data_IF_653713315621
#
_entry.id   IF_653713315621
#
_cell.length_a   1.000
_cell.length_b   1.000
_cell.length_c   1.000
_cell.angle_alpha   90.00
_cell.angle_beta   90.00
_cell.angle_gamma   90.00
#
_symmetry.space_group_name_H-M   'P 1'
#
loop_
_entity.id
_entity.type
_entity.pdbx_description
1 polymer ?
#
# COMPACT_ATOMS: atom_id res chain seq x y z
N UNK A 1 -24.33 -8.03 1.12
CA UNK A 1 -22.85 -7.02 0.63
C UNK A 1 -22.05 -8.63 -0.06
N UNK A 2 -21.35 -8.42 -1.33
CA UNK A 2 -20.27 -8.94 -1.94
C UNK A 2 -18.92 -8.07 -1.19
N UNK A 3 -18.13 -9.25 -1.02
CA UNK A 3 -16.63 -9.28 -0.95
C UNK A 3 -16.07 -9.71 -2.14
N UNK A 4 -15.17 -9.10 -2.76
CA UNK A 4 -14.57 -9.54 -3.63
C UNK A 4 -12.97 -9.31 -3.32
N UNK A 5 -12.57 -10.50 -4.07
CA UNK A 5 -10.59 -10.79 -2.96
C UNK A 5 -9.66 -10.25 -4.65
N UNK A 6 -9.12 -9.17 -4.01
CA UNK A 6 -8.17 -8.54 -5.39
C UNK A 6 -6.67 -9.75 -5.30
N UNK A 7 -6.31 -10.12 -6.73
CA UNK A 7 -5.48 -11.21 -6.91
C UNK A 7 -4.18 -10.77 -6.62
N UNK A 8 -3.50 -11.52 -5.94
CA UNK A 8 -1.78 -11.10 -5.04
C UNK A 8 -1.34 -10.31 -5.80
N UNK A 9 -1.05 -10.76 -7.03
CA UNK A 9 -0.05 -9.51 -8.01
C UNK A 9 -0.24 -7.83 -7.80
N UNK A 10 -1.74 -8.22 -7.26
CA UNK A 10 -1.90 -6.48 -7.28
C UNK A 10 -2.72 -5.96 -5.85
N UNK A 11 -2.88 -7.35 -5.19
CA UNK A 11 -3.23 -7.18 -3.91
C UNK A 11 -1.80 -6.27 -2.93
N UNK A 12 -0.30 -6.89 -3.29
CA UNK A 12 0.95 -6.65 -2.79
C UNK A 12 1.21 -6.08 -3.48
N UNK A 13 0.91 -4.91 -4.81
CA UNK A 13 1.20 -3.83 -5.52
C UNK A 13 1.54 -2.46 -4.95
N UNK A 14 2.62 -2.25 -5.65
CA UNK A 14 2.61 0.06 -5.57
C UNK A 14 1.48 -0.02 -4.91
N UNK A 15 1.01 1.29 -4.24
CA UNK A 15 -0.39 1.56 -4.31
C UNK A 15 -1.63 2.32 -5.51
N UNK A 16 -0.19 2.85 -6.59
CA UNK A 16 -0.46 2.76 -8.15
C UNK A 16 -1.12 2.06 -8.70
N UNK A 17 -0.38 0.53 -8.49
CA UNK A 17 -1.02 -1.03 -9.45
C UNK A 17 -1.98 -1.11 -8.75
N UNK A 18 -2.26 -0.92 -7.38
CA UNK A 18 -3.28 -1.89 -6.62
C UNK A 18 -4.32 -1.15 -6.75
N UNK A 19 -4.52 0.64 -6.51
CA UNK A 19 -5.63 1.35 -7.04
C UNK A 19 -5.90 1.13 -8.73
N UNK A 20 -4.98 0.67 -9.34
CA UNK A 20 -5.62 0.63 -10.78
C UNK A 20 -6.14 -1.19 -10.97
N UNK A 21 -6.05 -1.80 -10.51
CA UNK A 21 -6.46 -2.96 -10.01
C UNK A 21 -7.62 -3.11 -9.81
N UNK A 22 -8.02 -2.40 -8.54
CA UNK A 22 -9.36 -2.33 -8.14
C UNK A 22 -10.22 -1.54 -8.41
N UNK A 23 -9.91 -0.40 -9.17
CA UNK A 23 -10.76 0.42 -10.10
C UNK A 23 -11.34 -0.62 -11.38
N UNK A 24 -10.12 -0.95 -12.19
CA UNK A 24 -10.71 -2.16 -13.11
C UNK A 24 -11.52 -3.29 -12.74
N UNK A 25 -11.63 -3.68 -11.84
CA UNK A 25 -12.19 -4.87 -11.36
C UNK A 25 -13.45 -4.05 -11.16
N UNK A 26 -13.64 -3.12 -10.44
CA UNK A 26 -14.92 -2.62 -10.24
C UNK A 26 -15.77 -1.89 -11.43
N UNK A 27 -14.73 -1.58 -12.42
CA UNK A 27 -15.40 -0.54 -13.87
C UNK A 27 -15.88 -2.09 -14.88
N UNK A 28 -15.02 -3.48 -14.85
CA UNK A 28 -15.56 -4.16 -15.61
C UNK A 28 -16.63 -4.74 -15.06
N UNK A 29 -16.95 -4.65 -13.40
CA UNK A 29 -18.77 -5.10 -13.11
C UNK A 29 -19.68 -4.42 -13.63
N UNK A 30 -19.28 -2.89 -13.98
CA UNK A 30 -20.75 -2.30 -15.47
C UNK A 30 -21.71 -2.08 -14.39
N UNK A 31 -21.70 -2.01 -12.95
CA UNK A 31 -23.10 -1.74 -12.53
C UNK A 31 -22.37 -0.74 -11.49
N UNK A 32 -21.36 -0.66 -11.10
CA UNK A 32 -20.82 0.23 -10.10
C UNK A 32 -21.20 1.41 -10.24
N UNK A 33 -21.71 2.45 -9.76
CA UNK A 33 -21.70 4.28 -9.88
C UNK A 33 -20.92 4.86 -8.97
N UNK A 34 -20.82 4.16 -7.67
CA UNK A 34 -19.81 5.05 -6.56
C UNK A 34 -18.68 4.30 -6.32
N UNK A 35 -17.36 5.36 -6.02
CA UNK A 35 -16.21 4.53 -5.66
C UNK A 35 -16.02 5.13 -4.20
N UNK A 36 -16.32 4.81 -3.04
CA UNK A 36 -15.89 5.40 -1.63
C UNK A 36 -15.35 5.00 -1.12
N UNK A 37 -14.17 6.10 -0.32
CA UNK A 37 -12.75 5.62 0.21
C UNK A 37 -12.74 6.67 1.12
N UNK A 38 -11.94 6.35 2.24
CA UNK A 38 -11.97 6.78 3.50
C UNK A 38 -10.63 8.26 3.23
N UNK A 39 -11.03 9.30 3.57
CA UNK A 39 -9.80 10.62 3.37
C UNK A 39 -9.50 10.98 4.69
N UNK A 40 -8.46 11.71 4.79
CA UNK A 40 -8.44 12.36 6.14
C UNK A 40 -8.62 14.15 5.84
N UNK A 41 -8.66 14.29 4.49
CA UNK A 41 -9.44 15.62 4.13
C UNK A 41 -11.22 15.52 4.10
N UNK A 42 -12.09 14.45 3.58
CA UNK A 42 -12.80 14.13 3.72
C UNK A 42 -13.30 14.88 2.37
N UNK A 43 -12.63 15.77 1.84
CA UNK A 43 -13.64 16.47 0.58
C UNK A 43 -13.34 16.35 -0.90
N UNK A 44 -14.11 15.35 -1.54
CA UNK A 44 -13.75 14.84 -2.80
C UNK A 44 -13.84 16.00 -3.89
N UNK A 45 -14.03 16.86 -3.76
CA UNK A 45 -13.92 18.29 -4.71
C UNK A 45 -12.49 18.65 -4.54
N UNK A 46 -11.69 18.49 -3.34
CA UNK A 46 -10.39 19.20 -3.42
C UNK A 46 -9.34 17.96 -3.74
N UNK A 47 -9.92 16.78 -3.56
CA UNK A 47 -9.17 15.84 -4.38
C UNK A 47 -8.93 15.98 -5.29
N UNK A 48 -10.21 16.04 -5.65
CA UNK A 48 -10.22 16.34 -7.57
C UNK A 48 -9.55 17.40 -8.16
N UNK A 49 -9.62 18.41 -8.00
CA UNK A 49 -8.58 19.24 -8.06
C UNK A 49 -7.23 19.43 -7.52
N UNK A 50 -6.60 18.73 -6.95
CA UNK A 50 -5.41 18.64 -6.67
C UNK A 50 -4.36 17.21 -7.32
N UNK A 51 -5.63 16.20 -7.89
CA UNK A 51 -5.29 15.21 -8.49
C UNK A 51 -5.06 15.89 -10.07
N UNK A 52 -6.15 17.06 -10.48
CA UNK A 52 -5.62 17.18 -11.59
C UNK A 52 -4.48 17.97 -11.92
N UNK A 53 -4.15 19.01 -10.77
CA UNK A 53 -2.99 20.11 -11.12
C UNK A 53 -1.59 19.10 -10.86
N UNK A 54 -1.86 17.50 -10.30
CA UNK A 54 -0.82 17.07 -9.60
C UNK A 54 -0.32 16.20 -11.07
N UNK A 55 -0.98 15.97 -12.02
CA UNK A 55 -0.54 15.97 -13.48
C UNK A 55 -0.14 17.04 -14.23
N UNK A 56 -0.19 18.30 -14.38
CA UNK A 56 0.00 19.66 -15.18
C UNK A 56 1.65 19.72 -15.73
N UNK A 57 1.82 20.01 -16.53
CA UNK A 57 3.04 20.26 -17.03
C UNK A 57 4.27 20.58 -15.87
N UNK A 58 3.83 21.91 -15.62
CA UNK A 58 4.58 22.96 -14.75
C UNK A 58 4.89 21.40 -13.52
N UNK A 59 3.78 21.15 -12.78
CA UNK A 59 4.06 20.01 -11.94
C UNK A 59 5.14 18.66 -12.31
N UNK A 60 4.98 18.51 -13.14
CA UNK A 60 5.77 17.48 -13.66
C UNK A 60 7.61 18.16 -13.79
N UNK A 61 7.41 19.30 -14.11
CA UNK A 61 8.79 19.70 -14.25
C UNK A 61 9.32 20.23 -12.85
N UNK A 62 8.92 20.81 -12.01
CA UNK A 62 8.98 20.83 -10.55
C UNK A 62 9.52 19.72 -10.37
N UNK A 63 8.25 18.92 -10.49
CA UNK A 63 8.92 17.09 -9.36
C UNK A 63 10.44 16.60 -10.15
N UNK A 64 11.08 16.96 -11.74
CA UNK A 64 12.05 16.61 -12.24
C UNK A 64 13.02 17.43 -11.65
N UNK A 65 12.87 18.64 -11.23
CA UNK A 65 13.97 19.41 -10.79
C UNK A 65 14.27 18.74 -9.70
N UNK A 66 13.24 18.23 -8.54
CA UNK A 66 13.41 18.22 -7.68
C UNK A 66 14.52 16.66 -7.20
N UNK A 67 14.09 15.42 -8.15
CA UNK A 67 14.38 14.39 -8.22
C UNK A 67 16.14 14.37 -8.95
N UNK A 68 16.13 15.17 -9.96
CA UNK A 68 17.26 16.01 -10.09
C UNK A 68 18.34 16.49 -8.98
N UNK A 69 17.44 16.95 -7.84
CA UNK A 69 18.59 17.01 -6.61
C UNK A 69 18.76 15.88 -5.73
N UNK A 70 18.22 14.74 -6.21
CA UNK A 70 18.70 13.60 -5.22
C UNK A 70 17.56 13.28 -4.47
N UNK A 71 16.44 14.41 -4.47
CA UNK A 71 15.37 13.39 -3.69
C UNK A 71 14.46 12.21 -3.41
N UNK A 72 14.20 11.79 -2.71
CA UNK A 72 13.21 10.45 -2.73
C UNK A 72 11.91 11.16 -3.98
N UNK A 73 11.07 9.75 -4.37
CA UNK A 73 10.05 10.22 -5.40
C UNK A 73 8.98 10.80 -4.04
N UNK A 74 8.89 10.85 -2.94
CA UNK A 74 7.26 11.17 -2.08
C UNK A 74 8.35 12.39 -1.71
N UNK A 75 9.32 12.54 -1.27
CA UNK A 75 9.87 14.11 -0.82
C UNK A 75 9.28 15.23 -2.04
N UNK A 76 9.98 14.36 -3.29
CA UNK A 76 10.08 15.13 -4.28
C UNK A 76 8.50 15.64 -4.79
N UNK A 77 7.63 14.76 -4.61
CA UNK A 77 6.15 14.96 -5.08
C UNK A 77 5.63 16.01 -4.01
N UNK A 78 5.76 16.11 -2.91
CA UNK A 78 5.56 16.79 -2.10
C UNK A 78 6.03 19.06 -1.61
N UNK A 79 7.39 18.44 -2.31
CA UNK A 79 8.01 19.82 -2.17
C UNK A 79 7.87 20.43 -3.85
N UNK A 80 7.68 20.00 -4.78
CA UNK A 80 6.53 20.13 -6.12
C UNK A 80 5.45 20.90 -6.11
N UNK A 81 4.67 19.60 -5.25
CA UNK A 81 2.93 20.27 -4.68
C UNK A 81 3.06 21.67 -4.20
N UNK A 82 4.06 21.51 -2.80
CA UNK A 82 4.23 23.04 -2.23
C UNK A 82 4.54 24.02 -2.97
N UNK A 83 5.38 24.40 -3.78
CA UNK A 83 6.07 25.24 -4.79
C UNK A 83 5.27 25.37 -5.77
N UNK A 84 3.95 24.47 -6.49
CA UNK A 84 3.22 24.57 -7.55
C UNK A 84 1.84 25.06 -6.98
N UNK A 85 1.30 24.12 -6.02
CA UNK A 85 0.21 23.81 -5.64
C UNK A 85 -0.27 24.80 -4.30
N UNK A 86 0.97 25.28 -3.45
CA UNK A 86 0.75 25.78 -2.25
C UNK A 86 0.81 24.52 -1.06
N UNK A 87 0.82 25.24 0.44
CA UNK A 87 0.79 23.92 0.76
C UNK A 87 0.00 23.25 1.58
N UNK A 88 -1.19 23.55 1.19
CA UNK A 88 -2.68 22.52 1.33
C UNK A 88 -2.59 21.71 0.61
N UNK A 89 -2.54 21.77 -0.35
CA UNK A 89 -2.47 20.96 -1.49
C UNK A 89 -1.42 19.76 -1.31
N UNK A 90 0.13 20.48 -0.65
CA UNK A 90 1.34 19.70 -0.49
C UNK A 90 0.88 18.67 1.15
N UNK A 91 -0.11 19.31 1.80
CA UNK A 91 -0.88 19.00 3.46
C UNK A 91 -0.97 17.65 2.53
N UNK A 92 -1.96 17.70 1.55
CA UNK A 92 -2.91 16.14 1.01
C UNK A 92 -1.91 14.78 0.66
N UNK A 93 -0.66 15.20 0.06
CA UNK A 93 0.11 14.20 -0.29
C UNK A 93 0.88 13.69 1.23
N UNK A 94 0.69 14.02 2.37
CA UNK A 94 1.18 13.47 3.66
C UNK A 94 0.28 12.45 4.37
N UNK A 95 -1.22 12.68 3.95
CA UNK A 95 -1.90 11.61 4.50
C UNK A 95 -2.08 9.84 3.35
N UNK A 96 -1.87 9.28 4.39
CA UNK A 96 -1.56 8.02 3.63
C UNK A 96 -2.62 7.37 2.89
N UNK A 97 -4.32 7.81 3.41
CA UNK A 97 -5.62 7.67 2.71
C UNK A 97 -5.79 8.73 1.22
N UNK A 98 -5.26 9.80 2.38
CA UNK A 98 -5.29 11.10 0.72
C UNK A 98 -4.46 10.37 -0.88
N UNK A 99 -3.07 10.44 -0.51
CA UNK A 99 -2.58 9.79 -1.17
C UNK A 99 -2.45 8.61 -2.14
N UNK A 100 -3.60 7.60 -1.04
CA UNK A 100 -3.82 6.44 -2.34
C UNK A 100 -5.30 6.67 -3.05
N UNK A 101 -5.92 7.79 -2.33
CA UNK A 101 -7.09 8.29 -2.81
C UNK A 101 -6.93 8.90 -4.02
N UNK A 102 -5.69 10.05 -4.54
CA UNK A 102 -5.08 10.27 -5.55
C UNK A 102 -4.89 9.36 -6.97
N UNK A 103 -4.64 8.24 -6.15
CA UNK A 103 -3.95 7.09 -7.18
C UNK A 103 -5.56 5.81 -8.02
N UNK A 104 -6.51 6.10 -6.82
CA UNK A 104 -8.12 5.88 -7.36
C UNK A 104 -8.43 6.78 -8.26
N UNK A 105 -8.36 8.61 -8.17
CA UNK A 105 -8.85 9.54 -8.80
C UNK A 105 -7.86 8.99 -10.35
N UNK A 106 -6.96 8.79 -9.94
CA UNK A 106 -5.81 8.54 -11.60
C UNK A 106 -6.38 7.44 -12.25
N UNK A 107 -6.59 6.22 -11.16
CA UNK A 107 -7.35 5.10 -12.01
C UNK A 107 -8.55 5.48 -12.76
N UNK A 108 -9.31 5.81 -12.30
CA UNK A 108 -10.72 6.46 -13.04
C UNK A 108 -10.62 6.89 -13.93
N UNK A 109 -9.75 8.13 -13.75
CA UNK A 109 -9.43 8.92 -15.17
C UNK A 109 -9.04 8.27 -16.24
N UNK A 110 -7.63 7.16 -16.35
CA UNK A 110 -7.09 6.17 -17.18
C UNK A 110 -7.67 5.71 -18.08
N UNK A 111 -8.94 5.02 -17.14
CA UNK A 111 -9.79 4.14 -17.62
C UNK A 111 -11.28 5.04 -18.03
N UNK A 112 -10.97 6.50 -18.09
CA UNK A 112 -13.04 6.64 -18.61
C UNK A 112 -13.82 6.45 -18.37
N UNK A 113 -13.68 5.93 -16.72
CA UNK A 113 -14.91 5.17 -15.73
C UNK A 113 -15.92 5.91 -15.42
N UNK A 114 -17.08 5.89 -15.60
CA UNK A 114 -18.09 5.87 -15.19
C UNK A 114 -18.41 6.68 -13.56
N UNK A 115 -17.55 5.90 -13.00
CA UNK A 115 -17.81 5.20 -11.30
C UNK A 115 -17.21 7.45 -10.93
N UNK A 116 -18.09 7.35 -9.85
CA UNK A 116 -17.99 8.66 -9.58
C UNK A 116 -17.36 8.55 -8.12
N UNK A 117 -16.08 8.90 -7.86
CA UNK A 117 -15.82 8.92 -6.26
C UNK A 117 -16.41 9.71 -5.31
N UNK A 118 -16.17 9.07 -4.23
CA UNK A 118 -16.96 9.89 -2.96
C UNK A 118 -15.61 9.49 -1.76
N UNK A 119 -14.87 10.76 -1.13
CA UNK A 119 -14.44 10.60 -0.02
C UNK A 119 -15.36 10.60 1.56
N UNK A 120 -14.86 9.82 2.35
CA UNK A 120 -15.65 9.84 3.43
C UNK A 120 -14.31 10.25 4.38
N UNK A 121 -14.66 11.17 4.82
CA UNK A 121 -13.84 11.89 6.03
C UNK A 121 -13.69 10.27 7.31
N UNK A 122 -12.49 10.66 7.63
CA UNK A 122 -12.13 9.59 8.66
C UNK A 122 -11.99 10.00 9.94
N UNK A 123 -12.51 9.11 10.91
CA UNK A 123 -12.56 9.43 12.09
C UNK A 123 -11.95 8.57 13.01
N UNK A 124 -11.29 9.04 14.26
CA UNK A 124 -9.96 7.94 15.23
C UNK A 124 -8.42 8.31 15.18
N UNK A 125 -7.82 7.27 15.29
CA UNK A 125 -6.80 7.19 15.47
C UNK A 125 -5.74 7.07 13.70
N UNK A 126 -4.73 8.32 13.19
CA UNK A 126 -4.09 8.36 12.16
C UNK A 126 -3.72 6.60 12.33
N UNK A 127 -3.10 6.51 10.71
CA UNK A 127 -2.66 5.06 10.24
C UNK A 127 -1.68 4.43 10.63
N UNK A 128 -0.94 5.25 11.68
CA UNK A 128 0.46 4.86 12.15
C UNK A 128 0.20 5.39 13.48
N UNK A 129 -1.01 6.02 14.19
CA UNK A 129 -0.88 6.77 15.47
C UNK A 129 -1.14 4.81 16.35
N UNK A 130 -0.51 4.88 17.71
CA UNK A 130 -1.04 4.04 18.61
C UNK A 130 -2.10 4.35 20.24
N UNK A 131 -2.13 5.48 19.56
CA UNK A 131 -3.25 6.24 20.38
C UNK A 131 -4.70 5.90 19.68
N UNK A 132 -6.19 5.80 20.95
CA UNK A 132 -7.13 6.06 20.63
C UNK A 132 -7.55 7.45 20.58
N UNK A 133 -7.87 8.05 19.50
CA UNK A 133 -8.37 9.47 19.89
C UNK A 133 -9.74 9.30 19.18
N UNK A 134 -10.30 9.37 20.02
CA UNK A 134 -12.21 9.36 19.80
C UNK A 134 -12.66 7.56 19.72
N UNK A 135 -12.25 6.52 20.10
CA UNK A 135 -13.05 5.23 20.74
C UNK A 135 -12.44 4.67 19.44
N UNK A 136 -12.24 4.97 18.24
CA UNK A 136 -11.86 3.89 16.96
C UNK A 136 -10.52 3.56 16.81
N UNK A 137 -9.95 2.35 17.05
CA UNK A 137 -8.91 1.97 16.76
C UNK A 137 -8.28 1.76 15.60
N UNK A 138 -6.79 2.12 14.65
CA UNK A 138 -6.62 1.91 13.87
C UNK A 138 -6.85 0.06 13.45
N UNK A 139 -6.81 -0.02 12.04
CA UNK A 139 -6.59 -1.77 11.84
C UNK A 139 -5.53 -2.08 12.09
N UNK A 140 -4.48 -1.84 11.98
CA UNK A 140 -3.19 -2.18 12.59
C UNK A 140 -3.01 -1.92 13.91
N UNK A 141 -3.43 -1.72 15.07
CA UNK A 141 -4.04 -1.79 16.30
C UNK A 141 -4.77 -3.13 16.59
N UNK A 142 -5.25 -3.24 15.64
CA UNK A 142 -6.80 -4.00 16.01
C UNK A 142 -5.83 -5.51 15.78
N UNK A 143 -5.38 -5.59 14.67
CA UNK A 143 -4.58 -7.14 14.64
C UNK A 143 -3.23 -7.14 15.65
N UNK A 144 -2.39 -6.27 16.09
CA UNK A 144 -1.54 -6.14 17.14
C UNK A 144 -2.48 -6.98 18.10
N UNK A 145 -3.77 -6.23 18.70
CA UNK A 145 -4.16 -6.81 19.37
C UNK A 145 -4.55 -8.37 19.50
N UNK A 146 -5.47 -8.66 18.40
CA UNK A 146 -5.70 -9.88 18.11
C UNK A 146 -4.44 -10.95 18.17
N UNK A 147 -3.30 -10.62 17.58
CA UNK A 147 -2.36 -10.96 17.84
C UNK A 147 -1.67 -11.93 18.91
N UNK A 148 -2.26 -10.76 19.35
CA UNK A 148 -1.66 -10.78 21.32
C UNK A 148 -2.53 -11.46 22.37
N UNK A 149 -3.96 -12.02 21.53
CA UNK A 149 -4.56 -12.72 22.61
C UNK A 149 -5.30 -12.07 23.61
N UNK A 150 -5.24 -10.47 22.87
CA UNK A 150 -6.02 -9.24 24.06
C UNK A 150 -7.43 -9.16 23.59
N UNK A 151 -8.41 -9.14 24.78
CA UNK A 151 -10.13 -9.27 24.21
C UNK A 151 -10.49 -7.71 23.99
N UNK A 152 -9.31 -6.92 23.95
CA UNK A 152 -9.75 -5.26 23.71
C UNK A 152 -9.64 -5.36 21.70
N UNK A 153 -8.76 -6.64 21.46
CA UNK A 153 -9.18 -6.29 19.91
C UNK A 153 -10.74 -7.07 19.03
N UNK A 154 -11.32 -7.87 20.28
CA UNK A 154 -12.40 -8.58 19.63
C UNK A 154 -13.44 -7.16 20.21
N UNK A 155 -13.45 -7.15 20.58
CA UNK A 155 -14.48 -5.39 20.82
C UNK A 155 -14.22 -4.32 20.08
N UNK A 156 -13.58 -4.21 19.45
CA UNK A 156 -13.06 -3.40 18.45
C UNK A 156 -13.49 -3.85 16.69
N UNK A 157 -14.13 -4.92 17.23
CA UNK A 157 -15.14 -5.26 15.89
C UNK A 157 -16.63 -5.61 15.82
N UNK A 158 -16.70 -5.05 14.90
CA UNK A 158 -18.47 -5.45 14.55
C UNK A 158 -18.55 -7.61 15.34
N UNK A 159 -19.75 -7.52 15.90
CA UNK A 159 -20.37 -8.60 16.25
C UNK A 159 -20.20 -10.13 15.21
N UNK A 160 -20.30 -9.76 13.92
CA UNK A 160 -20.63 -10.96 12.75
C UNK A 160 -19.05 -10.73 12.37
N UNK A 161 -18.16 -10.00 11.98
CA UNK A 161 -16.80 -10.43 11.55
C UNK A 161 -15.85 -10.83 12.47
N UNK A 162 -16.29 -10.62 14.33
CA UNK A 162 -15.38 -11.39 15.40
C UNK A 162 -15.71 -12.90 14.96
N UNK A 163 -17.27 -13.44 15.16
CA UNK A 163 -17.60 -14.22 15.16
C UNK A 163 -17.03 -15.19 13.57
N UNK A 164 -16.96 -14.79 12.49
CA UNK A 164 -16.20 -15.28 11.49
C UNK A 164 -14.78 -15.19 11.63
N UNK A 165 -14.10 -13.81 12.57
CA UNK A 165 -12.21 -13.85 12.46
C UNK A 165 -12.35 -15.16 13.46
N UNK A 166 -13.33 -15.54 14.93
CA UNK A 166 -13.03 -16.62 15.58
C UNK A 166 -12.78 -17.94 14.97
N UNK A 167 -14.31 -17.88 14.07
CA UNK A 167 -13.82 -19.29 13.46
C UNK A 167 -12.39 -19.85 12.97
N UNK A 168 -11.63 -18.81 12.29
CA UNK A 168 -10.88 -18.72 11.30
C UNK A 168 -9.83 -18.70 12.00
N UNK A 169 -9.59 -18.48 13.17
CA UNK A 169 -8.29 -19.27 14.39
C UNK A 169 -8.75 -20.35 14.73
N UNK A 170 -9.76 -20.81 15.07
CA UNK A 170 -9.85 -21.99 15.54
C UNK A 170 -9.86 -23.17 14.49
N UNK A 171 -10.43 -23.00 13.05
CA UNK A 171 -9.51 -23.63 12.00
C UNK A 171 -8.24 -23.29 11.83
N UNK A 172 -7.40 -22.78 12.61
CA UNK A 172 -5.92 -22.49 12.20
C UNK A 172 -5.36 -21.63 10.87
N UNK A 173 -6.28 -20.79 10.24
CA UNK A 173 -6.45 -20.42 9.25
C UNK A 173 -6.26 -18.54 9.69
N UNK A 174 -6.06 -18.19 10.59
CA UNK A 174 -5.90 -17.11 11.56
C UNK A 174 -5.36 -16.86 12.74
N UNK A 175 -4.50 -16.07 13.20
CA UNK A 175 -4.49 -14.69 12.31
C UNK A 175 -2.80 -15.13 11.68
N UNK A 176 -2.51 -14.67 10.14
CA UNK A 176 -1.66 -14.84 9.48
C UNK A 176 -0.65 -13.83 9.74
N UNK A 177 0.31 -14.19 9.80
CA UNK A 177 1.50 -13.32 10.47
C UNK A 177 3.00 -13.14 9.64
N UNK A 178 3.67 -12.48 8.93
CA UNK A 178 5.25 -12.75 8.98
C UNK A 178 6.37 -13.51 10.23
N UNK A 179 5.60 -13.30 11.26
CA UNK A 179 6.38 -14.34 12.23
C UNK A 179 6.42 -15.76 12.29
N UNK A 180 4.80 -16.05 11.93
CA UNK A 180 4.54 -17.29 11.62
C UNK A 180 5.10 -18.14 10.66
N UNK A 181 5.57 -17.23 9.29
CA UNK A 181 6.10 -17.67 8.52
C UNK A 181 6.92 -17.45 7.65
N UNK A 182 7.81 -16.72 9.06
CA UNK A 182 9.13 -16.33 8.86
C UNK A 182 10.32 -17.25 8.65
N UNK A 183 10.35 -18.73 8.89
CA UNK A 183 11.59 -19.52 8.59
C UNK A 183 11.70 -20.34 7.00
N UNK A 184 10.07 -20.02 7.01
CA UNK A 184 9.76 -20.58 5.38
C UNK A 184 10.04 -19.36 4.36
N UNK A 185 9.83 -18.31 4.47
CA UNK A 185 10.47 -16.83 4.03
C UNK A 185 12.01 -17.16 3.49
N UNK A 186 12.57 -17.16 4.73
CA UNK A 186 14.06 -17.11 4.81
C UNK A 186 14.52 -18.06 4.12
N UNK A 187 13.96 -19.50 4.43
CA UNK A 187 14.39 -20.55 3.78
C UNK A 187 14.29 -20.56 1.94
N UNK A 188 13.06 -20.29 1.73
CA UNK A 188 12.78 -19.90 0.22
C UNK A 188 13.46 -18.94 -0.25
N UNK A 189 13.89 -17.77 0.54
CA UNK A 189 14.64 -16.05 -0.10
C UNK A 189 16.09 -16.72 -0.48
N UNK A 190 16.15 -17.84 0.40
CA UNK A 190 18.24 -18.23 0.55
C UNK A 190 18.32 -18.76 -0.54
N UNK A 191 17.44 -19.36 -1.41
CA UNK A 191 17.51 -20.27 -3.26
C UNK A 191 17.64 -19.38 -3.68
N UNK A 192 16.90 -18.29 -3.89
CA UNK A 192 17.22 -17.27 -4.85
C UNK A 192 18.64 -16.59 -5.49
N UNK A 193 18.34 -16.81 -6.71
CA UNK A 193 19.66 -15.89 -7.45
C UNK A 193 19.58 -14.69 -7.50
N UNK A 194 20.54 -13.97 -7.86
CA UNK A 194 20.55 -12.45 -8.23
C UNK A 194 19.68 -11.95 -9.65
N UNK A 195 19.46 -13.15 -10.18
CA UNK A 195 19.05 -12.92 -11.36
C UNK A 195 17.47 -13.51 -11.03
N UNK A 196 17.17 -13.91 -10.09
CA UNK A 196 15.72 -14.78 -10.22
C UNK A 196 14.91 -13.04 -9.18
N UNK A 197 16.08 -12.63 -8.25
CA UNK A 197 15.14 -11.08 -7.47
C UNK A 197 15.54 -10.42 -8.85
N UNK A 198 16.16 -10.40 -9.86
CA UNK A 198 15.78 -8.96 -10.38
C UNK A 198 14.45 -9.14 -11.68
N UNK A 199 13.66 -10.45 -11.11
CA UNK A 199 12.51 -10.21 -12.06
C UNK A 199 11.07 -10.24 -11.50
N UNK A 200 11.79 -9.57 -9.83
CA UNK A 200 10.40 -8.98 -8.90
C UNK A 200 10.23 -7.90 -9.66
N UNK A 201 8.47 -7.50 -9.27
CA UNK A 201 8.14 -5.96 -9.51
C UNK A 201 8.39 -4.97 -8.88
N UNK A 202 8.84 -4.06 -9.63
CA UNK A 202 9.30 -2.76 -8.44
C UNK A 202 10.85 -3.18 -7.66
N UNK A 203 11.61 -3.97 -8.47
CA UNK A 203 13.34 -4.00 -8.75
C UNK A 203 13.73 -2.84 -9.63
N UNK A 204 14.65 -2.52 -8.90
CA UNK A 204 15.85 -1.25 -9.34
C UNK A 204 16.79 -0.98 -9.28
N UNK A 205 17.72 -0.33 -9.77
CA UNK A 205 19.35 0.57 -9.24
C UNK A 205 19.91 -0.67 -8.31
N UNK A 206 20.04 -1.81 -8.91
CA UNK A 206 21.28 -2.91 -8.25
C UNK A 206 20.46 -3.37 -6.99
N UNK A 207 19.00 -3.00 -6.86
CA UNK A 207 18.48 -3.38 -5.54
C UNK A 207 18.23 -4.86 -5.28
N UNK A 208 18.33 -5.49 -6.40
CA UNK A 208 18.84 -7.64 -6.21
C UNK A 208 19.65 -7.85 -5.69
N UNK A 209 20.56 -7.01 -6.10
CA UNK A 209 22.23 -7.64 -5.34
C UNK A 209 22.02 -7.18 -3.46
N UNK A 210 21.53 -5.75 -3.14
CA UNK A 210 21.32 -5.33 -1.98
C UNK A 210 20.91 -6.38 -0.92
N UNK A 211 19.48 -6.92 -1.59
CA UNK A 211 18.34 -7.82 -1.24
C UNK A 211 19.40 -9.35 -1.04
N UNK A 212 20.03 -9.93 -1.96
CA UNK A 212 20.63 -10.50 -2.09
C UNK A 212 21.39 -10.96 -1.21
N UNK A 213 22.18 -10.24 -0.53
CA UNK A 213 23.37 -9.78 0.33
C UNK A 213 22.88 -9.68 1.60
N UNK A 214 22.06 -9.13 1.71
CA UNK A 214 20.56 -9.34 3.04
C UNK A 214 19.71 -10.28 3.18
N UNK A 215 19.45 -11.01 2.58
CA UNK A 215 18.92 -12.41 2.39
C UNK A 215 19.90 -13.47 3.22
N UNK A 216 21.35 -13.27 2.85
CA UNK A 216 21.98 -14.19 3.13
C UNK A 216 23.06 -13.79 4.69
N UNK A 217 22.74 -12.48 5.24
CA UNK A 217 23.73 -12.07 6.77
C UNK A 217 21.89 -12.11 7.56
N UNK A 218 21.05 -12.07 7.01
CA UNK A 218 20.05 -11.84 8.23
C UNK A 218 19.92 -13.51 8.61
N UNK A 219 19.47 -13.14 9.97
CA UNK A 219 18.72 -14.58 10.59
C UNK A 219 17.15 -14.31 10.89
N UNK A 220 16.51 -12.89 10.83
CA UNK A 220 15.31 -12.70 10.93
C UNK A 220 14.67 -12.02 9.63
N UNK A 221 13.84 -11.84 10.04
CA UNK A 221 12.90 -10.91 8.29
C UNK A 221 12.78 -9.58 8.96
N UNK A 222 12.75 -9.37 10.62
CA UNK A 222 13.46 -7.87 11.41
C UNK A 222 14.62 -7.13 10.98
N UNK A 223 16.05 -8.29 11.01
CA UNK A 223 17.13 -7.99 10.58
C UNK A 223 17.23 -7.86 9.07
N UNK A 224 16.44 -8.46 8.00
CA UNK A 224 16.86 -8.54 6.60
C UNK A 224 15.92 -7.25 6.13
N UNK A 225 14.92 -6.89 6.66
CA UNK A 225 14.13 -5.61 6.24
C UNK A 225 15.26 -4.22 6.84
N UNK A 226 16.04 -4.59 8.40
CA UNK A 226 16.80 -3.32 8.39
C UNK A 226 18.03 -3.51 7.73
N UNK A 227 18.59 -4.35 7.71
CA UNK A 227 19.95 -3.95 6.34
C UNK A 227 19.87 -3.23 5.17
N UNK A 228 18.46 -4.23 4.11
CA UNK A 228 18.12 -3.96 3.04
C UNK A 228 17.76 -2.45 3.55
N UNK A 229 17.01 -1.90 4.10
CA UNK A 229 16.61 -0.32 4.33
C UNK A 229 17.51 0.50 4.00
N UNK A 230 17.30 1.58 3.12
CA UNK A 230 18.31 2.88 3.27
C UNK A 230 17.17 4.21 2.64
N UNK A 231 17.79 5.17 2.66
CA UNK A 231 16.99 6.70 1.76
C UNK A 231 15.98 6.60 1.20
N UNK A 232 16.62 5.74 -0.22
CA UNK A 232 15.91 5.29 -0.83
C UNK A 232 15.10 4.04 -1.55
N UNK A 233 15.04 3.23 -0.41
CA UNK A 233 14.76 2.07 -0.28
C UNK A 233 13.73 1.65 1.40
N UNK A 234 12.40 2.06 0.97
CA UNK A 234 11.90 2.23 2.54
C UNK A 234 11.80 0.71 2.95
N UNK A 235 10.87 0.64 4.00
CA UNK A 235 10.49 -0.46 4.74
C UNK A 235 9.40 -1.63 3.86
N UNK A 236 8.45 -0.67 3.16
CA UNK A 236 7.19 -0.76 2.89
C UNK A 236 7.60 -1.59 1.75
N UNK A 237 8.67 -1.30 0.27
CA UNK A 237 9.19 -2.01 -0.46
C UNK A 237 9.44 -2.90 -0.29
N UNK A 238 10.40 -2.63 0.59
CA UNK A 238 11.48 -4.52 0.88
C UNK A 238 10.57 -5.28 1.35
N UNK A 239 9.53 -4.88 2.48
CA UNK A 239 8.30 -5.77 2.52
C UNK A 239 8.05 -6.72 1.79
N UNK A 240 7.29 -5.71 0.57
CA UNK A 240 6.36 -6.30 -0.85
C UNK A 240 7.52 -6.77 -1.50
N UNK A 241 8.82 -6.69 -2.10
CA UNK A 241 9.89 -7.47 -2.37
C UNK A 241 10.03 -8.78 -2.08
N UNK A 242 10.03 -8.76 -0.62
CA UNK A 242 10.22 -10.22 0.27
C UNK A 242 8.94 -10.96 -0.11
N UNK A 243 8.11 -10.21 -0.12
CA UNK A 243 6.27 -11.14 -0.83
C UNK A 243 6.20 -11.64 -1.93
N UNK A 244 6.73 -10.57 -2.69
CA UNK A 244 6.72 -11.29 -3.75
C UNK A 244 7.76 -12.25 -4.65
N UNK A 245 8.89 -12.43 -3.67
CA UNK A 245 9.53 -13.36 -3.90
C UNK A 245 9.24 -14.52 -3.53
N UNK A 246 8.98 -14.67 -2.34
CA UNK A 246 7.94 -15.69 -1.59
C UNK A 246 6.94 -16.28 -2.03
N UNK A 247 6.20 -15.51 -2.86
CA UNK A 247 5.04 -15.93 -3.61
C UNK A 247 5.19 -16.14 -4.64
N UNK A 248 6.48 -16.16 -5.53
CA UNK A 248 6.77 -16.17 -6.77
C UNK A 248 6.38 -15.17 -8.00
N UNK A 249 5.78 -14.00 -7.51
CA UNK A 249 5.30 -13.05 -8.22
C UNK A 249 6.30 -12.35 -9.08
N UNK A 250 6.35 -12.08 -10.03
CA UNK A 250 7.50 -11.38 -10.70
C UNK A 250 6.85 -10.46 -11.96
N UNK A 251 7.74 -9.32 -12.80
CA UNK A 251 7.10 -8.54 -13.55
C UNK A 251 5.82 -8.98 -14.37
N UNK A 252 6.55 -9.96 -15.09
CA UNK A 252 5.46 -10.29 -16.10
C UNK A 252 3.84 -10.98 -15.77
N UNK A 253 3.76 -10.92 -14.09
CA UNK A 253 2.78 -10.90 -13.06
C UNK A 253 1.59 -9.85 -13.35
N UNK A 254 2.44 -8.67 -12.88
CA UNK A 254 2.22 -7.48 -12.70
C UNK A 254 1.84 -6.14 -14.41
N UNK A 255 2.51 -7.00 -15.11
CA UNK A 255 2.63 -6.39 -16.63
C UNK A 255 0.80 -7.23 -17.34
N UNK A 256 0.21 -7.87 -16.44
CA UNK A 256 -1.17 -8.41 -17.29
C UNK A 256 -1.95 -7.57 -17.01
N UNK A 257 -3.06 -7.50 -17.20
CA UNK A 257 -4.25 -6.50 -17.32
C UNK A 257 -4.87 -7.12 -15.60
N UNK A 258 -4.87 -6.56 -15.16
CA UNK A 258 -5.69 -6.58 -13.58
C UNK A 258 -7.62 -7.14 -14.41
N UNK A 259 -7.89 -8.59 -13.65
CA UNK A 259 -9.25 -8.95 -14.26
C UNK A 259 -10.43 -7.67 -14.24
#
# INVERSE_FOLDING_TARGET
DLVLELPVPWSCARAQDFARAGVSLLHAMGCVELLSFGSECGSTALLCETAQALESPEMRDCLRGCLDEGMSLPAAREKAAAQCLGKEAAALLQGANDALAFEYLRALKSLHSPIRPLAVLRKGARHDETGCAEGFPSAAQIRSLILQDNPQGEKSLPSFSFEILRREITAGRAPVSYSAMETAILSHLRRLSPADLALLPDISEGLEYRLYEGIRSACSLGSLFSCVKTKRYTHARIRRLTLHAFLGVTQGDTALSPP
#
